data_IF_802268648745
#
_entry.id   IF_802268648745
#
_cell.length_a   1.000
_cell.length_b   1.000
_cell.length_c   1.000
_cell.angle_alpha   90.00
_cell.angle_beta   90.00
_cell.angle_gamma   90.00
#
_symmetry.space_group_name_H-M   'P 1'
#
loop_
_entity.id
_entity.type
_entity.pdbx_description
1 polymer ?
#
# COMPACT_ATOMS: atom_id res chain seq x y z
N UNK A 1 -84.15 16.30 -13.13
CA UNK A 1 -83.36 17.94 -12.42
C UNK A 1 -82.63 18.04 -14.24
N UNK A 2 -82.45 19.02 -14.63
CA UNK A 2 -81.31 18.51 -16.06
C UNK A 2 -80.25 19.64 -15.30
N UNK A 3 -78.78 19.28 -15.21
CA UNK A 3 -77.97 20.14 -15.13
C UNK A 3 -77.04 20.14 -16.59
N UNK A 4 -76.80 21.64 -17.20
CA UNK A 4 -76.43 22.20 -18.06
C UNK A 4 -74.34 22.10 -17.65
N UNK A 5 -74.00 21.44 -18.09
CA UNK A 5 -72.62 21.40 -18.02
C UNK A 5 -72.09 22.22 -19.38
N UNK A 6 -71.20 23.85 -19.15
CA UNK A 6 -70.25 24.56 -19.66
C UNK A 6 -69.63 24.26 -19.63
N UNK A 7 -69.12 24.14 -21.24
CA UNK A 7 -67.57 23.92 -21.99
C UNK A 7 -67.10 25.41 -21.91
N UNK A 8 -65.63 25.51 -21.31
CA UNK A 8 -65.14 26.80 -21.25
C UNK A 8 -63.66 26.40 -21.60
N UNK A 9 -63.98 26.57 -23.07
CA UNK A 9 -62.35 26.38 -23.47
C UNK A 9 -61.17 26.88 -23.11
N UNK A 10 -60.17 26.71 -23.10
CA UNK A 10 -59.23 27.75 -22.23
C UNK A 10 -58.07 27.26 -23.38
N UNK A 11 -57.66 28.30 -24.09
CA UNK A 11 -56.64 28.40 -25.29
C UNK A 11 -55.03 28.12 -24.68
N UNK A 12 -54.06 26.72 -25.24
CA UNK A 12 -53.38 26.55 -25.85
C UNK A 12 -51.96 27.60 -26.03
N UNK A 13 -51.49 28.25 -24.74
CA UNK A 13 -50.25 29.06 -25.06
C UNK A 13 -49.10 28.17 -25.18
N UNK A 14 -48.36 27.76 -25.86
CA UNK A 14 -46.99 26.69 -25.83
C UNK A 14 -46.20 28.15 -25.27
N UNK A 15 -45.58 27.14 -24.35
CA UNK A 15 -44.38 27.67 -23.34
C UNK A 15 -43.32 26.45 -23.48
N UNK A 16 -42.16 26.51 -24.68
CA UNK A 16 -41.15 25.84 -24.94
C UNK A 16 -40.18 26.53 -24.10
N UNK A 17 -40.19 25.68 -22.46
CA UNK A 17 -39.61 25.74 -21.43
C UNK A 17 -38.10 24.71 -22.11
N UNK A 18 -37.02 25.46 -22.31
CA UNK A 18 -35.83 25.17 -22.61
C UNK A 18 -34.93 25.06 -21.74
N UNK A 19 -35.26 23.80 -21.12
CA UNK A 19 -34.53 22.83 -20.09
C UNK A 19 -33.14 23.26 -20.50
N UNK A 20 -32.16 24.05 -20.03
CA UNK A 20 -30.63 24.46 -20.16
C UNK A 20 -30.21 23.55 -18.89
N UNK A 21 -30.24 21.87 -19.43
CA UNK A 21 -29.37 21.66 -18.02
C UNK A 21 -27.94 21.61 -17.95
N UNK A 22 -27.61 22.81 -17.41
CA UNK A 22 -26.54 22.93 -17.15
C UNK A 22 -25.97 21.51 -16.22
N UNK A 23 -24.81 21.02 -17.28
CA UNK A 23 -24.23 20.31 -17.00
C UNK A 23 -23.09 21.13 -15.95
N UNK A 24 -23.26 20.55 -14.86
CA UNK A 24 -22.13 21.15 -13.29
C UNK A 24 -21.19 20.02 -13.51
N UNK A 25 -20.52 20.20 -14.82
CA UNK A 25 -18.83 19.78 -14.23
C UNK A 25 -18.19 19.75 -12.83
N UNK A 26 -18.81 18.59 -12.56
CA UNK A 26 -18.40 18.37 -11.17
C UNK A 26 -16.63 18.06 -11.54
N UNK A 27 -16.05 18.60 -11.14
CA UNK A 27 -14.31 18.37 -11.19
C UNK A 27 -14.07 16.63 -10.79
N UNK A 28 -13.97 16.09 -11.74
CA UNK A 28 -13.79 14.50 -11.28
C UNK A 28 -12.82 14.44 -10.04
N UNK A 29 -13.53 13.58 -9.44
CA UNK A 29 -13.11 13.43 -8.13
C UNK A 29 -11.89 13.21 -7.97
N UNK A 30 -10.81 13.47 -7.80
CA UNK A 30 -9.36 12.93 -7.29
C UNK A 30 -9.98 12.03 -6.26
N UNK A 31 -10.11 10.94 -7.31
CA UNK A 31 -9.71 9.29 -7.46
C UNK A 31 -8.01 9.27 -6.81
N UNK A 32 -7.61 9.62 -5.53
CA UNK A 32 -6.22 9.24 -4.93
C UNK A 32 -5.80 7.94 -5.26
N UNK A 33 -4.99 7.86 -6.97
CA UNK A 33 -5.01 6.51 -7.56
C UNK A 33 -3.71 6.50 -6.48
N UNK A 34 -3.01 5.33 -5.63
CA UNK A 34 -2.42 5.08 -4.98
C UNK A 34 -1.08 4.92 -5.61
N UNK A 35 -1.04 6.59 -7.10
CA UNK A 35 0.23 5.48 -7.70
C UNK A 35 1.87 5.42 -7.13
N UNK A 36 1.79 5.78 -5.78
CA UNK A 36 3.18 6.67 -5.56
C UNK A 36 3.85 5.44 -4.73
N UNK A 37 3.51 4.04 -4.73
CA UNK A 37 3.91 2.35 -4.10
C UNK A 37 4.57 1.72 -5.01
N UNK A 38 4.03 2.04 -6.49
CA UNK A 38 4.12 0.97 -7.92
C UNK A 38 5.22 1.23 -8.21
N UNK A 39 6.05 2.65 -8.15
CA UNK A 39 6.95 2.63 -9.25
C UNK A 39 8.37 2.99 -8.01
N UNK A 40 8.30 3.31 -7.11
CA UNK A 40 9.54 3.34 -6.23
C UNK A 40 9.99 2.42 -5.62
N UNK A 41 11.63 2.15 -6.34
CA UNK A 41 12.18 0.66 -5.96
C UNK A 41 12.70 1.17 -4.20
N UNK A 42 12.65 0.48 -3.10
CA UNK A 42 13.67 0.71 -2.31
C UNK A 42 14.88 0.85 -2.52
N UNK A 43 15.97 1.57 -1.16
CA UNK A 43 16.97 1.19 -1.13
C UNK A 43 17.61 -0.15 -0.46
N UNK A 44 18.91 -0.21 -0.93
CA UNK A 44 19.60 -1.19 -0.11
C UNK A 44 20.09 -0.32 1.26
N UNK A 45 19.67 -1.08 2.47
CA UNK A 45 19.84 0.19 3.88
C UNK A 45 21.74 -0.61 4.14
N UNK A 46 22.31 -0.36 5.12
CA UNK A 46 23.53 -0.79 5.46
C UNK A 46 22.84 -1.60 6.81
N UNK A 47 23.32 -3.08 6.62
CA UNK A 47 22.46 -3.95 7.21
C UNK A 47 22.77 -4.23 8.78
N UNK A 48 24.09 -3.58 8.96
CA UNK A 48 25.06 -3.51 10.44
C UNK A 48 24.13 -2.38 11.51
N UNK A 49 23.76 -1.65 10.53
CA UNK A 49 22.86 -1.14 11.85
C UNK A 49 20.91 -1.67 11.64
N UNK A 50 20.93 -2.53 11.01
CA UNK A 50 19.41 -3.64 11.65
C UNK A 50 19.99 -4.25 12.51
N UNK A 51 18.47 -4.27 13.51
CA UNK A 51 18.28 -5.71 14.34
C UNK A 51 17.70 -6.62 13.87
N UNK A 52 18.39 -7.86 14.15
CA UNK A 52 17.44 -9.03 13.44
C UNK A 52 16.08 -8.99 14.95
N UNK A 53 15.11 -9.21 14.00
CA UNK A 53 14.04 -9.30 15.04
C UNK A 53 13.38 -11.01 15.02
N UNK A 54 13.66 -11.66 13.84
CA UNK A 54 12.98 -13.36 13.77
C UNK A 54 13.44 -13.99 12.42
N UNK A 55 13.29 -14.87 12.43
CA UNK A 55 13.42 -15.93 11.47
C UNK A 55 12.52 -16.61 10.97
N UNK A 56 11.99 -16.82 9.90
CA UNK A 56 10.61 -17.32 9.69
C UNK A 56 11.73 -18.70 8.73
N UNK A 57 11.09 -20.08 8.77
CA UNK A 57 11.46 -21.47 8.06
C UNK A 57 10.89 -21.86 7.25
N UNK A 58 11.10 -22.40 6.26
CA UNK A 58 10.06 -22.86 5.83
C UNK A 58 10.89 -24.14 4.81
N UNK A 59 10.87 -25.37 5.44
CA UNK A 59 11.23 -26.33 4.46
C UNK A 59 12.92 -26.35 4.46
N UNK A 60 13.89 -26.01 3.29
CA UNK A 60 15.39 -25.86 3.41
C UNK A 60 15.33 -24.03 3.03
N UNK A 61 14.37 -23.57 2.92
CA UNK A 61 14.41 -21.57 2.91
C UNK A 61 14.17 -21.43 4.88
N UNK A 62 15.51 -20.66 4.87
CA UNK A 62 15.36 -19.44 6.21
C UNK A 62 15.41 -18.18 5.87
N UNK A 63 14.95 -16.98 6.24
CA UNK A 63 14.32 -16.13 5.96
C UNK A 63 14.56 -15.46 7.67
N UNK A 64 15.64 -14.25 7.62
CA UNK A 64 16.26 -13.50 8.49
C UNK A 64 15.86 -12.16 8.38
N UNK A 65 14.56 -11.91 9.31
CA UNK A 65 14.08 -10.15 9.07
C UNK A 65 15.31 -9.21 10.09
N UNK A 66 15.51 -8.27 9.41
CA UNK A 66 16.05 -7.26 9.74
C UNK A 66 15.04 -6.26 9.81
N UNK A 67 15.23 -4.91 10.85
CA UNK A 67 14.70 -3.97 10.88
C UNK A 67 15.56 -2.66 11.40
N UNK A 68 15.13 -1.79 11.18
CA UNK A 68 15.77 -0.22 12.58
C UNK A 68 15.19 -0.59 14.24
N UNK A 69 15.85 -0.69 14.93
CA UNK A 69 15.29 -0.69 16.15
C UNK A 69 14.49 0.90 16.46
N UNK A 70 14.56 1.65 15.61
CA UNK A 70 13.36 2.79 16.55
C UNK A 70 11.88 2.15 15.64
N UNK A 71 12.03 1.63 14.30
CA UNK A 71 10.81 0.85 13.97
C UNK A 71 10.00 -0.06 15.20
N UNK A 72 10.50 -1.22 15.97
CA UNK A 72 11.33 -1.71 16.75
C UNK A 72 10.17 -1.24 17.75
N UNK A 73 10.67 -0.24 18.56
CA UNK A 73 10.32 0.79 19.15
C UNK A 73 8.77 1.20 18.99
N UNK A 74 8.57 1.66 18.20
CA UNK A 74 7.06 2.19 17.63
C UNK A 74 6.10 1.30 17.69
N UNK A 75 7.04 0.15 16.67
CA UNK A 75 5.47 -1.24 16.65
C UNK A 75 4.90 -1.70 18.11
N UNK A 76 5.97 -1.86 19.15
CA UNK A 76 5.96 -2.03 20.64
C UNK A 76 4.89 -1.47 20.85
N UNK A 77 5.01 0.20 21.14
CA UNK A 77 4.17 1.17 21.52
C UNK A 77 3.24 1.57 20.90
N UNK A 78 2.56 0.57 19.82
CA UNK A 78 1.26 0.97 18.86
C UNK A 78 0.96 1.96 18.27
N UNK A 79 2.66 2.16 17.61
CA UNK A 79 2.16 3.59 16.60
C UNK A 79 2.63 3.32 15.23
N UNK A 80 2.42 4.12 13.97
CA UNK A 80 2.69 3.83 13.00
C UNK A 80 4.47 3.19 12.65
N UNK A 81 4.57 2.71 12.09
CA UNK A 81 5.99 2.59 11.89
C UNK A 81 6.87 3.45 10.83
N UNK A 82 7.54 3.93 11.36
CA UNK A 82 7.96 5.61 11.12
C UNK A 82 9.20 5.47 9.84
N UNK A 83 8.81 6.60 8.95
CA UNK A 83 9.39 6.81 7.61
C UNK A 83 10.78 6.78 7.99
N UNK A 84 11.26 6.31 6.46
CA UNK A 84 12.98 5.96 6.64
C UNK A 84 13.19 4.53 7.15
N UNK A 85 11.94 3.83 7.57
CA UNK A 85 12.03 2.08 8.16
C UNK A 85 12.53 1.11 6.98
N UNK A 86 13.77 0.19 7.07
CA UNK A 86 13.83 -0.85 6.53
C UNK A 86 13.29 -1.90 7.04
N UNK A 87 12.85 -2.72 5.88
CA UNK A 87 12.35 -3.89 6.65
C UNK A 87 13.15 -4.70 5.10
N UNK A 88 14.30 -5.94 5.75
CA UNK A 88 15.14 -6.59 5.20
C UNK A 88 14.38 -8.22 5.38
N UNK A 89 14.35 -8.98 4.30
CA UNK A 89 14.43 -10.27 4.66
C UNK A 89 15.79 -10.70 3.54
N UNK A 90 16.61 -11.38 4.43
CA UNK A 90 17.93 -12.14 3.94
C UNK A 90 17.65 -13.50 3.77
N UNK A 91 17.14 -14.13 2.96
CA UNK A 91 17.14 -15.10 2.03
C UNK A 91 17.88 -16.17 1.89
N UNK A 92 18.30 -17.27 2.81
CA UNK A 92 18.61 -18.32 2.65
C UNK A 92 18.08 -19.52 2.21
N UNK A 93 18.59 -20.28 0.65
CA UNK A 93 18.03 -21.62 0.15
C UNK A 93 19.05 -22.68 0.55
N UNK A 94 18.89 -23.57 1.44
CA UNK A 94 19.80 -24.33 1.50
C UNK A 94 21.08 -24.06 2.29
N UNK A 95 21.02 -23.16 3.46
CA UNK A 95 22.08 -22.19 3.94
C UNK A 95 23.12 -21.05 2.88
N UNK A 96 22.59 -21.32 1.46
CA UNK A 96 22.91 -20.18 0.67
C UNK A 96 22.27 -19.33 0.63
N UNK A 97 22.99 -17.95 1.03
CA UNK A 97 22.36 -16.71 1.02
C UNK A 97 21.76 -16.43 -0.75
N UNK A 98 20.34 -16.76 -0.87
CA UNK A 98 19.58 -16.39 -2.03
C UNK A 98 19.91 -14.88 -2.94
N UNK A 99 19.49 -14.16 -1.97
CA UNK A 99 18.75 -12.51 -2.30
C UNK A 99 18.61 -12.18 -0.83
N UNK A 100 18.00 -10.87 -0.99
CA UNK A 100 17.42 -9.81 -0.14
C UNK A 100 16.41 -9.39 -0.40
N UNK A 101 15.53 -9.20 0.23
CA UNK A 101 13.62 -8.47 -0.26
C UNK A 101 13.75 -7.01 0.66
N UNK A 102 13.83 -6.16 0.20
CA UNK A 102 13.83 -4.79 0.64
C UNK A 102 12.77 -4.25 0.84
N UNK A 103 11.94 -3.75 1.72
CA UNK A 103 10.54 -2.56 1.86
C UNK A 103 11.59 -1.55 2.61
N UNK A 104 10.88 -0.43 2.38
CA UNK A 104 11.31 0.73 2.72
C UNK A 104 10.09 1.95 3.06
N UNK A 105 10.11 2.20 4.31
CA UNK A 105 9.03 3.17 4.44
C UNK A 105 9.05 4.53 4.27
N UNK A 106 8.72 4.86 2.71
CA UNK A 106 8.99 6.08 2.28
C UNK A 106 8.06 7.60 2.73
N UNK A 107 7.19 7.15 3.35
CA UNK A 107 5.94 8.07 3.33
C UNK A 107 5.49 8.02 5.18
N UNK A 108 4.07 8.73 5.43
CA UNK A 108 3.52 9.07 6.65
C UNK A 108 2.45 8.17 6.87
N UNK A 109 2.48 8.00 5.17
CA UNK A 109 0.84 7.23 4.88
C UNK A 109 0.91 5.60 4.90
N UNK A 110 -0.16 5.21 5.76
CA UNK A 110 0.13 3.16 5.97
C UNK A 110 0.93 2.55 4.67
N UNK A 111 -0.10 2.80 3.47
CA UNK A 111 0.64 2.41 1.80
C UNK A 111 1.59 3.22 1.59
N UNK A 112 2.21 3.90 2.06
CA UNK A 112 4.17 4.34 1.77
C UNK A 112 5.11 3.54 1.68
N UNK A 113 4.95 2.48 0.75
CA UNK A 113 6.15 1.34 0.82
C UNK A 113 6.49 1.52 -0.56
N UNK A 114 7.81 1.24 -0.60
CA UNK A 114 8.79 1.53 -1.92
C UNK A 114 9.46 -0.59 -1.46
N UNK A 115 9.53 -0.84 -2.37
CA UNK A 115 10.08 -2.83 -2.46
C UNK A 115 11.14 -2.97 -3.44
N UNK A 116 11.88 -3.20 -3.26
CA UNK A 116 13.06 -3.86 -4.31
C UNK A 116 13.56 -5.41 -3.63
N UNK A 117 13.70 -6.62 -4.47
CA UNK A 117 14.55 -7.47 -4.65
C UNK A 117 16.04 -6.89 -4.72
N UNK A 118 17.18 -7.68 -4.23
CA UNK A 118 18.74 -7.80 -4.63
C UNK A 118 19.38 -8.99 -4.56
N UNK A 119 20.18 -9.28 -5.32
CA UNK A 119 21.24 -9.93 -5.72
C UNK A 119 22.22 -10.16 -4.70
N UNK A 120 22.76 -11.51 -4.09
CA UNK A 120 23.46 -11.25 -2.92
C UNK A 120 24.70 -10.35 -3.42
N UNK A 121 24.97 -9.78 -3.55
CA UNK A 121 26.33 -8.71 -4.31
C UNK A 121 25.19 -7.01 -3.99
N UNK A 122 24.31 -7.32 -3.50
CA UNK A 122 23.76 -5.99 -3.56
C UNK A 122 22.92 -4.99 -4.64
N UNK A 123 23.59 -5.78 -6.09
CA UNK A 123 23.00 -5.45 -7.51
C UNK A 123 21.46 -5.51 -7.54
N UNK A 124 20.66 -4.46 -8.14
CA UNK A 124 19.60 -5.11 -8.13
C UNK A 124 18.94 -6.16 -8.69
N UNK A 125 17.97 -6.93 -8.65
CA UNK A 125 17.77 -7.77 -9.17
C UNK A 125 16.54 -7.87 -10.10
N UNK A 126 16.39 -7.67 -11.23
CA UNK A 126 15.69 -7.94 -11.94
C UNK A 126 15.14 -9.31 -12.85
N UNK A 127 14.00 -9.54 -12.08
CA UNK A 127 13.30 -10.85 -12.35
C UNK A 127 11.40 -10.66 -12.58
N UNK A 128 11.11 -11.52 -12.29
CA UNK A 128 9.55 -11.71 -11.53
C UNK A 128 9.32 -11.24 -10.43
N UNK A 129 10.16 -10.28 -9.89
CA UNK A 129 10.02 -9.65 -8.48
C UNK A 129 9.99 -8.65 -8.78
N UNK A 130 9.09 -7.55 -9.04
CA UNK A 130 8.60 -6.53 -9.32
C UNK A 130 8.09 -5.83 -8.15
N UNK A 131 8.80 -4.08 -7.84
CA UNK A 131 8.14 -3.84 -6.41
C UNK A 131 6.58 -3.66 -6.84
N UNK A 132 6.09 -3.93 -8.11
CA UNK A 132 4.39 -3.78 -8.22
C UNK A 132 3.92 -4.81 -7.93
N UNK A 133 4.51 -6.24 -7.88
CA UNK A 133 3.99 -6.81 -7.46
C UNK A 133 4.20 -7.80 -5.85
N UNK A 134 5.54 -7.09 -5.67
CA UNK A 134 5.73 -6.73 -3.88
C UNK A 134 4.83 -6.28 -3.45
N UNK A 135 4.39 -4.97 -3.55
CA UNK A 135 3.27 -4.29 -3.09
C UNK A 135 1.79 -4.45 -2.97
N UNK A 136 1.76 -5.21 -4.24
CA UNK A 136 0.38 -6.11 -4.29
C UNK A 136 0.31 -7.57 -3.41
N UNK A 137 0.88 -7.79 -3.24
CA UNK A 137 0.99 -9.09 -1.90
C UNK A 137 0.72 -8.49 -0.47
N UNK A 138 1.87 -7.33 -0.62
CA UNK A 138 1.94 -6.74 1.44
C UNK A 138 0.64 -5.84 1.30
N UNK A 139 -0.21 -5.45 0.07
CA UNK A 139 -1.73 -4.87 0.40
C UNK A 139 -2.46 -5.56 1.63
N UNK A 140 -2.25 -6.89 1.15
CA UNK A 140 -3.32 -7.85 1.95
C UNK A 140 -3.16 -7.81 3.18
N UNK A 141 -1.81 -6.77 3.81
CA UNK A 141 -1.69 -6.93 5.17
C UNK A 141 -1.62 -5.33 5.62
N UNK A 142 -2.29 -4.36 5.25
CA UNK A 142 -2.93 -3.10 5.90
C UNK A 142 -3.39 -3.18 7.60
N UNK A 143 -3.65 -4.35 7.61
CA UNK A 143 -4.05 -3.83 9.46
C UNK A 143 -2.43 -4.00 10.01
N UNK A 144 -1.73 -4.65 9.58
CA UNK A 144 -0.47 -5.07 10.24
C UNK A 144 0.61 -3.89 9.02
N UNK A 145 0.35 -2.89 9.04
CA UNK A 145 0.89 -1.92 8.53
C UNK A 145 1.86 -2.34 7.35
N UNK A 146 1.33 -3.43 6.73
CA UNK A 146 2.10 -3.77 5.07
C UNK A 146 2.62 -4.73 5.59
N UNK A 147 2.88 -5.67 7.21
CA UNK A 147 4.36 -6.70 7.03
C UNK A 147 3.92 -7.88 7.64
N UNK A 148 4.31 -8.73 7.21
CA UNK A 148 3.72 -9.84 7.01
C UNK A 148 4.47 -10.57 8.24
N UNK A 149 5.62 -10.23 8.97
CA UNK A 149 5.94 -10.39 10.39
C UNK A 149 5.76 -8.94 11.69
N UNK A 150 4.85 -8.38 11.37
CA UNK A 150 4.90 -7.49 12.40
C UNK A 150 4.21 -8.19 13.68
N UNK A 151 3.79 -8.96 13.99
CA UNK A 151 3.26 -9.33 15.23
C UNK A 151 5.08 -9.93 15.67
N UNK A 152 5.75 -11.05 14.88
CA UNK A 152 7.27 -11.22 15.80
C UNK A 152 7.92 -9.78 16.14
N UNK A 153 7.74 -8.76 15.17
CA UNK A 153 8.39 -7.06 15.59
C UNK A 153 7.88 -6.70 16.34
N UNK A 154 6.36 -7.21 16.92
CA UNK A 154 5.42 -6.44 17.93
C UNK A 154 6.20 -7.59 19.34
N UNK A 155 6.38 -8.31 19.30
CA UNK A 155 6.62 -9.55 20.36
C UNK A 155 8.27 -9.40 20.52
N UNK A 156 9.25 -8.89 19.99
CA UNK A 156 10.08 -9.06 19.59
C UNK A 156 11.00 -8.36 21.32
N UNK A 157 11.44 -9.40 21.96
CA UNK A 157 12.33 -8.96 23.43
C UNK A 157 13.87 -8.63 22.68
N UNK A 158 14.63 -7.39 23.28
CA UNK A 158 15.97 -7.27 23.35
C UNK A 158 16.57 -8.38 23.72
#
# INVERSE_FOLDING_TARGET
MKIKIRFFGVALLGGLLVFAIGYLMLPDGIGATPAHAETRAATFPELEKLVHYTTVRRGITREHMLTNQTALDAIQAGKPVPTGTHVVLVDHQSDVLARYLVAEKTGNDPGDWAYQAFNPDRSIKTDDESPARCYSCHQSRQDRQYMFTFNDARSFEN
#
